data_IF_301644506330
#
_entry.id   IF_301644506330
#
_cell.length_a   1.000
_cell.length_b   1.000
_cell.length_c   1.000
_cell.angle_alpha   90.00
_cell.angle_beta   90.00
_cell.angle_gamma   90.00
#
_symmetry.space_group_name_H-M   'P 1'
#
loop_
_entity.id
_entity.type
_entity.pdbx_description
1 polymer ?
#
# COMPACT_ATOMS: atom_id res chain seq x y z
N UNK A 1 11.19 -12.03 22.12
CA UNK A 1 10.28 -11.63 22.25
C UNK A 1 10.46 -10.46 21.66
N UNK A 2 10.01 -10.04 20.04
CA UNK A 2 10.67 -9.08 19.38
C UNK A 2 9.59 -7.97 19.80
N UNK A 3 9.48 -7.50 20.48
CA UNK A 3 8.82 -5.96 21.16
C UNK A 3 8.93 -5.10 19.66
N UNK A 4 7.79 -4.83 18.56
CA UNK A 4 8.24 -3.37 17.96
C UNK A 4 6.66 -2.37 18.68
N UNK A 5 7.44 -1.50 18.94
CA UNK A 5 6.96 -0.34 19.84
C UNK A 5 5.78 0.02 18.86
N UNK A 6 4.07 -0.32 19.73
CA UNK A 6 3.56 0.43 19.00
C UNK A 6 3.48 1.36 20.36
N UNK A 7 3.32 2.73 19.53
CA UNK A 7 3.18 3.89 20.62
C UNK A 7 1.86 3.86 20.90
N UNK A 8 1.74 3.98 22.35
CA UNK A 8 0.73 3.57 23.02
C UNK A 8 -0.52 4.65 23.14
N UNK A 9 -1.02 5.53 22.38
CA UNK A 9 -1.61 6.75 21.83
C UNK A 9 -2.39 6.29 20.39
N UNK A 10 -2.62 5.05 20.62
CA UNK A 10 -3.68 4.49 19.22
C UNK A 10 -4.80 4.09 19.23
N UNK A 11 -5.78 3.98 18.62
CA UNK A 11 -6.81 3.28 18.47
C UNK A 11 -7.34 2.51 19.67
N UNK A 12 -6.52 1.86 20.01
CA UNK A 12 -6.11 0.73 20.88
C UNK A 12 -6.64 1.13 22.34
N UNK A 13 -5.72 2.09 22.90
CA UNK A 13 -6.14 2.78 24.27
C UNK A 13 -7.66 3.85 24.14
N UNK A 14 -8.09 3.70 23.20
CA UNK A 14 -9.67 5.09 23.16
C UNK A 14 -10.08 3.28 23.05
N UNK A 15 -10.50 2.42 22.55
CA UNK A 15 -11.26 0.88 22.36
C UNK A 15 -10.66 0.73 23.94
N UNK A 16 -9.67 0.58 24.61
CA UNK A 16 -9.51 -0.08 26.44
C UNK A 16 -10.20 0.73 27.35
N UNK A 17 -10.24 2.18 26.90
CA UNK A 17 -10.69 3.27 27.66
C UNK A 17 -12.22 3.12 27.60
N UNK A 18 -12.56 2.97 25.71
CA UNK A 18 -14.47 2.57 26.35
C UNK A 18 -14.96 1.36 26.56
N UNK A 19 -13.94 0.29 26.18
CA UNK A 19 -14.70 -1.09 26.90
C UNK A 19 -13.31 -2.09 27.53
N UNK A 20 -13.42 -1.36 29.06
CA UNK A 20 -12.23 -2.02 29.59
C UNK A 20 -12.23 -3.75 30.12
N UNK A 21 -13.22 -4.29 29.70
CA UNK A 21 -13.02 -5.36 29.79
C UNK A 21 -13.55 -6.36 28.89
N UNK A 22 -12.75 -5.69 27.65
CA UNK A 22 -12.91 -6.00 26.38
C UNK A 22 -11.40 -6.67 25.64
N UNK A 23 -10.89 -7.64 25.77
CA UNK A 23 -9.76 -8.28 24.94
C UNK A 23 -9.32 -8.08 23.04
N UNK A 24 -8.53 -7.19 23.30
CA UNK A 24 -8.28 -6.51 21.78
C UNK A 24 -7.37 -7.70 21.13
N UNK A 25 -7.90 -7.57 20.20
CA UNK A 25 -7.10 -8.81 19.31
C UNK A 25 -6.63 -8.55 18.21
N UNK A 26 -5.13 -7.84 17.87
CA UNK A 26 -4.58 -7.49 16.39
C UNK A 26 -5.11 -8.68 15.44
N UNK A 27 -5.98 -8.56 14.33
CA UNK A 27 -6.11 -9.39 13.26
C UNK A 27 -4.58 -9.69 12.77
N UNK A 28 -4.47 -10.92 12.57
CA UNK A 28 -2.98 -11.48 12.05
C UNK A 28 -2.69 -11.07 10.16
N UNK A 29 -3.61 -10.55 9.28
CA UNK A 29 -3.53 -9.57 8.31
C UNK A 29 -3.20 -8.50 8.82
N UNK A 30 -3.51 -7.96 9.57
CA UNK A 30 -3.04 -6.14 10.16
C UNK A 30 -1.41 -6.57 10.47
N UNK A 31 -1.08 -7.24 11.44
CA UNK A 31 0.10 -7.57 11.67
C UNK A 31 1.47 -7.46 10.44
N UNK A 32 0.53 -8.43 9.41
CA UNK A 32 1.39 -8.76 8.26
C UNK A 32 1.37 -7.95 7.52
N UNK A 33 0.28 -6.61 7.64
CA UNK A 33 0.34 -5.32 6.78
C UNK A 33 1.30 -4.54 7.54
N UNK A 34 1.35 -4.27 8.46
CA UNK A 34 2.82 -3.80 9.32
C UNK A 34 4.08 -4.00 9.04
N UNK A 35 4.28 -5.55 9.28
CA UNK A 35 5.62 -6.15 8.72
C UNK A 35 5.98 -5.28 6.95
N UNK A 36 4.95 -6.22 6.35
CA UNK A 36 5.39 -6.05 4.76
C UNK A 36 5.42 -4.44 4.18
N UNK A 37 4.64 -3.58 5.13
CA UNK A 37 5.14 -1.96 5.05
C UNK A 37 6.23 -1.83 5.55
N UNK A 38 6.63 -2.12 6.76
CA UNK A 38 7.99 -1.44 6.99
C UNK A 38 9.32 -2.24 6.63
N UNK A 39 8.93 -3.44 5.95
CA UNK A 39 10.08 -3.94 4.79
C UNK A 39 10.24 -3.51 3.17
N UNK A 40 9.31 -3.00 3.13
CA UNK A 40 8.75 -1.91 2.11
C UNK A 40 9.34 -0.13 2.18
N UNK A 41 9.93 -0.07 3.34
CA UNK A 41 10.63 1.42 3.42
C UNK A 41 11.59 1.21 3.45
N UNK A 42 12.65 0.35 2.96
CA UNK A 42 13.57 0.13 2.32
C UNK A 42 13.84 1.29 0.93
N UNK A 43 14.84 2.36 1.36
CA UNK A 43 14.74 3.19 -0.18
C UNK A 43 14.76 2.87 -1.24
N UNK A 44 15.46 1.82 -1.78
CA UNK A 44 15.35 1.08 -2.90
C UNK A 44 13.95 0.63 -3.53
N UNK A 45 13.33 0.25 -2.40
CA UNK A 45 11.70 -0.37 -2.75
C UNK A 45 10.58 0.30 -3.05
N UNK A 46 11.21 1.36 -1.73
CA UNK A 46 9.84 2.72 -1.62
C UNK A 46 10.25 3.64 -2.83
N UNK A 47 11.42 3.99 -3.26
CA UNK A 47 11.57 4.57 -4.98
C UNK A 47 10.64 3.48 -5.77
N UNK A 48 11.20 2.14 -5.70
CA UNK A 48 10.96 1.87 -7.37
C UNK A 48 9.30 1.88 -7.42
N UNK A 49 8.46 1.50 -6.45
CA UNK A 49 6.71 1.64 -6.05
C UNK A 49 6.60 3.20 -5.95
N UNK A 50 7.26 4.34 -5.58
CA UNK A 50 6.78 5.43 -6.06
C UNK A 50 6.99 5.75 -7.50
N UNK A 51 7.87 5.52 -8.21
CA UNK A 51 8.06 5.46 -10.00
C UNK A 51 6.68 4.61 -10.48
N UNK A 52 6.25 3.58 -9.97
CA UNK A 52 5.17 2.86 -10.48
C UNK A 52 3.63 3.91 -10.25
N UNK A 53 3.75 4.07 -9.14
CA UNK A 53 2.76 4.91 -8.69
C UNK A 53 2.63 6.20 -9.28
N UNK A 54 3.67 7.14 -9.95
CA UNK A 54 3.95 8.44 -10.45
C UNK A 54 3.21 8.05 -12.52
N UNK A 55 3.58 7.08 -12.86
CA UNK A 55 3.44 6.34 -14.27
C UNK A 55 1.81 6.16 -14.07
N UNK A 56 1.18 5.94 -13.00
CA UNK A 56 -0.15 5.13 -12.50
C UNK A 56 -0.88 6.89 -12.41
N UNK A 57 -0.25 7.67 -12.18
CA UNK A 57 -0.61 9.25 -12.21
C UNK A 57 -0.96 9.50 -13.13
N UNK A 58 0.45 9.78 -14.00
CA UNK A 58 0.24 10.24 -15.77
C UNK A 58 -0.50 9.70 -16.10
N UNK A 59 -0.49 8.49 -16.76
CA UNK A 59 -1.39 7.63 -17.55
C UNK A 59 -2.81 7.92 -17.29
N UNK A 60 -3.53 7.91 -15.56
CA UNK A 60 -4.71 8.35 -15.05
C UNK A 60 -5.33 9.28 -15.32
N UNK A 61 -4.40 10.96 -15.42
CA UNK A 61 -4.39 12.68 -15.66
C UNK A 61 -4.57 12.52 -16.74
N UNK A 62 -4.66 11.57 -17.93
CA UNK A 62 -5.05 11.96 -19.01
C UNK A 62 -6.28 11.32 -19.87
N UNK A 63 -7.78 11.27 -20.30
CA UNK A 63 -8.67 10.30 -21.05
C UNK A 63 -7.99 9.64 -22.25
N UNK A 64 -6.99 10.96 -22.71
CA UNK A 64 -6.24 10.06 -23.80
C UNK A 64 -5.14 8.96 -23.97
N UNK A 65 -4.33 9.04 -22.57
CA UNK A 65 -3.51 8.58 -22.07
C UNK A 65 -4.25 6.96 -21.62
N UNK A 66 -5.10 7.26 -20.61
CA UNK A 66 -6.01 5.71 -20.01
C UNK A 66 -6.44 5.22 -21.04
N UNK A 67 -6.12 4.95 -22.62
CA UNK A 67 -6.14 3.73 -22.96
C UNK A 67 -4.94 2.92 -23.43
N UNK A 68 -4.40 3.28 -22.42
CA UNK A 68 -3.16 2.29 -22.69
C UNK A 68 -3.10 1.62 -21.29
N UNK A 69 -3.25 1.92 -20.43
CA UNK A 69 -3.31 1.00 -19.06
C UNK A 69 -4.80 0.91 -18.71
N UNK A 70 -5.20 -0.67 -18.21
CA UNK A 70 -6.86 -0.81 -17.90
C UNK A 70 -7.04 -0.06 -16.42
N UNK A 71 -7.97 0.42 -16.27
CA UNK A 71 -8.36 0.96 -15.17
C UNK A 71 -7.44 0.55 -13.80
N UNK A 72 -6.08 1.20 -13.20
CA UNK A 72 -5.56 0.87 -12.37
C UNK A 72 -6.32 1.95 -10.82
N UNK A 73 -6.89 0.54 -10.18
CA UNK A 73 -7.29 1.41 -8.99
C UNK A 73 -5.83 2.53 -8.12
N UNK A 74 -6.92 3.98 -7.59
CA UNK A 74 -5.17 4.43 -6.81
C UNK A 74 -4.80 3.96 -5.93
N UNK A 75 -3.65 4.40 -5.64
CA UNK A 75 -2.34 3.50 -5.37
C UNK A 75 -2.63 3.60 -3.59
N UNK A 76 -3.23 2.95 -2.79
CA UNK A 76 -3.10 2.70 -1.10
C UNK A 76 -1.79 2.40 -0.30
N UNK A 77 -1.32 3.75 0.04
CA UNK A 77 -0.62 3.47 0.72
C UNK A 77 0.11 2.79 1.81
N UNK A 78 -1.39 2.47 2.71
CA UNK A 78 -1.21 1.82 4.08
C UNK A 78 -1.68 0.28 3.77
N UNK A 79 -2.33 -0.31 2.50
CA UNK A 79 -2.53 -1.29 2.30
C UNK A 79 -2.39 -1.97 1.49
N UNK A 80 -1.11 -2.87 1.95
CA UNK A 80 -0.44 -3.85 1.39
C UNK A 80 -1.11 -4.93 0.06
N UNK A 81 -2.19 -5.63 0.32
CA UNK A 81 -2.81 -5.90 -0.93
C UNK A 81 -3.17 -5.08 -2.21
N UNK A 82 -3.72 -4.23 -1.32
CA UNK A 82 -3.42 -2.89 -2.41
C UNK A 82 -2.67 -2.71 -3.65
N UNK A 83 -1.44 -2.22 -2.64
CA UNK A 83 -0.31 -2.54 -3.51
C UNK A 83 0.21 -3.56 -4.23
N UNK A 84 0.48 -4.34 -4.16
CA UNK A 84 0.66 -5.57 -4.63
C UNK A 84 -0.18 -5.92 -5.89
N UNK A 85 -1.68 -5.71 -6.03
CA UNK A 85 -2.28 -6.06 -6.83
C UNK A 85 -1.80 -4.90 -8.29
N UNK A 86 -1.42 -3.75 -7.30
CA UNK A 86 -1.49 -2.45 -8.67
C UNK A 86 -0.07 -2.81 -9.18
N UNK A 87 0.88 -2.75 -8.48
CA UNK A 87 2.39 -3.64 -9.13
C UNK A 87 1.97 -5.12 -9.81
N UNK A 88 1.60 -5.72 -9.85
CA UNK A 88 1.44 -6.82 -10.52
C UNK A 88 0.55 -6.42 -11.71
N UNK A 89 -0.38 -5.81 -11.90
CA UNK A 89 -0.92 -5.01 -13.46
C UNK A 89 0.07 -4.17 -14.00
N UNK A 90 1.10 -3.61 -13.27
CA UNK A 90 1.78 -2.69 -13.73
C UNK A 90 2.96 -3.47 -14.42
N UNK A 91 2.94 -4.38 -13.61
CA UNK A 91 4.21 -5.65 -14.22
C UNK A 91 3.70 -5.75 -15.58
N UNK A 92 2.41 -6.93 -15.62
CA UNK A 92 2.13 -7.24 -16.87
C UNK A 92 1.72 -6.24 -17.92
N UNK A 93 1.60 -5.04 -17.55
CA UNK A 93 1.56 -3.64 -18.66
C UNK A 93 2.53 -3.28 -19.64
N UNK A 94 3.86 -3.71 -18.58
CA UNK A 94 4.44 -2.72 -18.54
C UNK A 94 5.74 -2.40 -20.14
N UNK A 95 5.21 -3.40 -20.80
CA UNK A 95 5.79 -3.20 -22.25
C UNK A 95 4.78 -2.08 -22.88
N UNK A 96 3.82 -2.19 -23.11
CA UNK A 96 2.43 -1.30 -23.55
C UNK A 96 2.96 0.11 -22.63
N UNK A 97 3.37 0.19 -21.58
CA UNK A 97 3.72 1.39 -20.50
C UNK A 97 4.66 2.34 -21.58
N UNK A 98 6.33 1.61 -21.60
CA UNK A 98 6.94 1.84 -22.25
C UNK A 98 6.91 2.65 -23.63
N UNK A 99 6.50 1.72 -24.73
CA UNK A 99 5.85 2.14 -25.65
C UNK A 99 5.10 3.12 -26.01
N UNK A 100 3.84 3.38 -25.07
CA UNK A 100 3.57 4.72 -24.55
C UNK A 100 3.93 6.44 -24.13
N UNK A 101 5.46 5.98 -23.65
CA UNK A 101 5.77 6.59 -23.29
C UNK A 101 7.21 7.53 -24.01
#
# INVERSE_FOLDING_TARGET
MFSYGEKINGVRKRIEDKYPNTNFFHYSSYKLNLVINDLSDLFEIRTSVGRVKDSIHFFGDSPLRRKYIPTISLFCETRWTTKYKIIQIFKYNINIIFEAL
#
